data_IF_674416547443
#
_entry.id   IF_674416547443
#
_cell.length_a   1.000
_cell.length_b   1.000
_cell.length_c   1.000
_cell.angle_alpha   90.00
_cell.angle_beta   90.00
_cell.angle_gamma   90.00
#
_symmetry.space_group_name_H-M   'P 1'
#
loop_
_entity.id
_entity.type
_entity.pdbx_description
1 polymer ?
#
# COMPACT_ATOMS: atom_id res chain seq x y z
N UNK A 1 4.81 -2.83 31.78
CA UNK A 1 3.38 -3.15 32.74
C UNK A 1 3.19 -4.63 31.31
N UNK A 2 2.42 -5.47 31.93
CA UNK A 2 2.38 -6.27 30.89
C UNK A 2 0.60 -5.60 29.73
N UNK A 3 0.67 -5.71 28.73
CA UNK A 3 -0.41 -5.10 28.10
C UNK A 3 -1.40 -6.37 27.71
N UNK A 4 -2.76 -5.72 27.40
CA UNK A 4 -3.59 -6.61 26.14
C UNK A 4 -3.42 -5.93 24.88
N UNK A 5 -3.07 -7.45 24.22
CA UNK A 5 -2.50 -7.04 22.89
C UNK A 5 -3.23 -7.94 21.81
N UNK A 6 -3.55 -7.23 21.04
CA UNK A 6 -4.81 -8.12 19.81
C UNK A 6 -4.02 -8.15 18.95
N UNK A 7 -3.34 -9.62 18.64
CA UNK A 7 -2.63 -10.08 17.24
C UNK A 7 -3.35 -10.29 15.99
N UNK A 8 -3.17 -9.20 15.02
CA UNK A 8 -3.43 -9.52 13.93
C UNK A 8 -2.89 -10.77 12.91
N UNK A 9 -3.26 -11.61 12.61
CA UNK A 9 -3.20 -13.07 12.41
C UNK A 9 -3.46 -13.21 11.08
N UNK A 10 -2.82 -12.88 10.14
CA UNK A 10 -2.63 -12.90 8.44
C UNK A 10 -2.85 -14.81 8.35
N UNK A 11 -2.68 -15.36 8.92
CA UNK A 11 -2.36 -17.00 8.45
C UNK A 11 -0.75 -16.93 7.54
N UNK A 12 -0.13 -15.93 7.47
CA UNK A 12 1.39 -15.97 7.47
C UNK A 12 2.09 -16.02 8.56
N UNK A 13 3.98 -16.45 8.14
CA UNK A 13 4.77 -16.52 9.25
C UNK A 13 4.98 -15.40 9.75
N UNK A 14 5.00 -14.27 9.62
CA UNK A 14 5.22 -12.67 9.91
C UNK A 14 4.61 -12.68 10.83
N UNK A 15 3.16 -12.30 10.78
CA UNK A 15 2.27 -12.55 11.86
C UNK A 15 2.26 -13.71 12.58
N UNK A 16 2.49 -14.70 12.72
CA UNK A 16 2.56 -15.86 13.66
C UNK A 16 4.09 -15.52 14.23
N UNK A 17 5.29 -15.06 13.90
CA UNK A 17 6.09 -15.13 14.37
C UNK A 17 6.25 -13.61 15.41
N UNK A 18 5.21 -12.42 15.02
CA UNK A 18 5.09 -11.40 15.77
C UNK A 18 4.08 -11.98 17.04
N UNK A 19 3.40 -12.65 16.51
CA UNK A 19 2.39 -12.45 17.89
C UNK A 19 2.84 -13.51 19.49
N UNK A 20 3.65 -14.59 18.37
CA UNK A 20 4.46 -15.22 18.91
C UNK A 20 5.67 -14.64 20.32
N UNK A 21 6.08 -13.37 19.56
CA UNK A 21 7.29 -12.54 20.27
C UNK A 21 6.61 -11.64 21.00
N UNK A 22 5.36 -11.06 20.64
CA UNK A 22 4.69 -10.29 21.79
C UNK A 22 4.52 -11.32 22.88
N UNK A 23 3.95 -12.33 22.75
CA UNK A 23 3.46 -13.59 24.04
C UNK A 23 4.82 -13.62 25.12
N UNK A 24 5.86 -13.81 24.61
CA UNK A 24 7.23 -13.87 25.29
C UNK A 24 7.51 -12.68 25.90
N UNK A 25 7.37 -11.24 24.83
CA UNK A 25 7.29 -9.76 25.61
C UNK A 25 6.64 -10.01 27.11
N UNK A 26 5.64 -10.97 27.76
CA UNK A 26 4.92 -11.25 28.59
C UNK A 26 3.53 -10.41 28.36
N UNK A 27 3.24 -10.56 27.46
CA UNK A 27 1.55 -9.27 27.04
C UNK A 27 0.90 -10.62 27.18
N UNK A 28 -0.58 -10.00 27.37
CA UNK A 28 -1.65 -10.98 27.50
C UNK A 28 -2.01 -11.05 25.77
N UNK A 29 -1.87 -11.92 25.11
CA UNK A 29 -1.93 -12.01 23.47
C UNK A 29 -3.05 -12.53 23.36
N UNK A 30 -4.00 -12.19 22.82
CA UNK A 30 -5.27 -12.36 21.88
C UNK A 30 -4.88 -12.29 20.30
N UNK A 31 -5.12 -13.78 19.87
CA UNK A 31 -4.65 -13.77 17.66
C UNK A 31 -5.97 -13.33 17.36
N UNK A 32 -6.21 -12.87 16.18
CA UNK A 32 -7.48 -12.72 15.30
C UNK A 32 -7.21 -12.73 14.07
N UNK A 33 -7.98 -13.37 13.12
CA UNK A 33 -7.64 -13.41 11.60
C UNK A 33 -8.98 -12.61 10.91
N UNK A 34 -8.78 -11.61 10.19
CA UNK A 34 -9.33 -10.81 9.46
C UNK A 34 -10.19 -11.43 8.57
N UNK A 35 -11.58 -11.88 8.20
CA UNK A 35 -12.27 -12.35 6.96
C UNK A 35 -12.36 -11.49 6.21
N UNK A 36 -11.88 -11.06 5.11
CA UNK A 36 -12.28 -9.26 4.52
C UNK A 36 -12.88 -10.03 3.21
N UNK A 37 -12.80 -11.37 2.64
CA UNK A 37 -13.73 -11.65 1.47
C UNK A 37 -14.91 -12.64 1.66
N UNK A 38 -16.22 -12.21 0.92
CA UNK A 38 -17.41 -12.92 0.95
C UNK A 38 -17.28 -13.48 -0.38
N UNK A 39 -16.34 -13.80 -1.35
CA UNK A 39 -16.48 -14.38 -2.38
C UNK A 39 -16.20 -15.75 -2.30
N UNK A 40 -17.09 -16.96 -2.62
CA UNK A 40 -16.94 -18.69 -3.01
C UNK A 40 -15.18 -18.51 -3.67
N UNK A 41 -14.97 -17.84 -4.68
CA UNK A 41 -13.86 -18.21 -5.10
C UNK A 41 -12.58 -17.85 -4.61
N UNK A 42 -12.50 -17.34 -3.77
CA UNK A 42 -11.33 -17.16 -3.10
C UNK A 42 -11.06 -18.26 -2.38
N UNK A 43 -11.72 -19.39 -2.10
CA UNK A 43 -11.57 -20.40 -1.24
C UNK A 43 -11.17 -21.39 -2.67
N UNK A 44 -10.20 -21.07 -3.29
CA UNK A 44 -9.96 -22.24 -4.32
C UNK A 44 -8.41 -22.26 -3.76
N UNK A 45 -7.80 -23.41 -3.85
CA UNK A 45 -6.42 -23.42 -3.87
C UNK A 45 -5.49 -22.77 -4.91
N UNK A 46 -4.90 -22.28 -4.40
CA UNK A 46 -3.86 -21.24 -4.95
C UNK A 46 -4.50 -19.75 -5.09
N UNK A 47 -5.50 -19.17 -4.20
CA UNK A 47 -6.30 -17.89 -4.42
C UNK A 47 -4.99 -16.71 -3.97
N UNK A 48 -4.25 -15.72 -4.81
CA UNK A 48 -3.75 -14.97 -3.94
C UNK A 48 -4.00 -13.74 -3.21
N UNK A 49 -3.81 -13.90 -2.29
CA UNK A 49 -4.43 -13.07 -1.04
C UNK A 49 -3.97 -13.94 0.57
N UNK A 50 -4.38 -12.92 1.39
CA UNK A 50 -3.89 -12.81 2.60
C UNK A 50 -5.45 -12.97 3.52
N UNK A 51 -6.35 -13.58 3.05
CA UNK A 51 -7.40 -13.71 3.64
C UNK A 51 -8.99 -14.77 3.14
N UNK A 52 -8.18 -15.93 2.93
CA UNK A 52 -8.69 -17.46 2.53
C UNK A 52 -8.94 -18.08 3.73
N UNK A 53 -10.05 -18.64 3.73
CA UNK A 53 -10.15 -19.96 4.60
C UNK A 53 -9.02 -20.37 5.03
N UNK A 54 -8.21 -20.78 4.06
CA UNK A 54 -6.62 -21.53 4.36
C UNK A 54 -5.79 -20.44 5.31
N UNK A 55 -5.95 -19.37 5.25
CA UNK A 55 -5.19 -18.34 5.86
C UNK A 55 -5.64 -18.24 7.06
N UNK A 56 -7.10 -18.88 7.31
CA UNK A 56 -7.86 -18.53 8.62
C UNK A 56 -7.27 -19.70 9.58
N UNK A 57 -7.30 -20.54 9.27
CA UNK A 57 -6.96 -22.16 9.28
C UNK A 57 -5.83 -22.12 9.83
N UNK A 58 -4.46 -21.50 8.96
CA UNK A 58 -3.15 -21.52 8.86
C UNK A 58 -3.15 -20.60 10.44
N UNK A 59 -3.76 -19.46 10.44
CA UNK A 59 -3.69 -18.36 11.69
C UNK A 59 -4.16 -19.00 12.96
N UNK A 60 -5.31 -20.26 13.17
CA UNK A 60 -5.38 -20.78 13.91
C UNK A 60 -4.16 -21.52 14.52
N UNK A 61 -4.09 -22.48 13.66
CA UNK A 61 -2.81 -23.31 13.80
C UNK A 61 -1.86 -22.62 14.76
N UNK A 62 -1.16 -21.10 13.94
CA UNK A 62 -0.39 -20.99 14.89
C UNK A 62 -0.63 -20.85 16.10
N UNK A 63 -1.67 -20.19 16.30
CA UNK A 63 -1.96 -19.48 17.53
C UNK A 63 -2.60 -20.80 18.84
N UNK A 64 -2.92 -21.68 18.03
CA UNK A 64 -2.79 -23.12 18.68
C UNK A 64 -0.92 -23.28 19.42
N UNK A 65 -0.15 -23.41 18.15
CA UNK A 65 1.58 -23.76 18.73
C UNK A 65 1.88 -22.48 19.31
N UNK A 66 1.43 -21.44 19.21
CA UNK A 66 1.73 -20.30 20.50
C UNK A 66 1.14 -20.44 22.07
N UNK A 67 -0.01 -21.07 22.00
CA UNK A 67 -0.85 -21.35 23.23
C UNK A 67 -1.75 -19.81 23.51
N UNK A 68 -2.16 -19.29 22.52
CA UNK A 68 -2.90 -17.86 22.91
C UNK A 68 -4.52 -18.11 22.31
N UNK A 69 -5.61 -17.43 23.07
CA UNK A 69 -6.57 -17.61 22.20
C UNK A 69 -6.91 -17.00 20.86
N UNK A 70 -7.68 -17.28 20.10
CA UNK A 70 -7.55 -17.08 18.75
C UNK A 70 -9.46 -16.93 18.34
N UNK A 71 -9.93 -15.71 17.57
CA UNK A 71 -11.32 -15.09 17.02
C UNK A 71 -11.06 -15.37 15.52
N UNK A 72 -12.08 -15.42 14.49
CA UNK A 72 -11.84 -15.11 13.44
C UNK A 72 -13.01 -13.88 13.30
N UNK A 73 -12.64 -12.18 12.74
CA UNK A 73 -13.33 -11.72 12.30
C UNK A 73 -14.13 -11.18 11.54
N UNK A 74 -15.17 -11.45 10.91
CA UNK A 74 -15.64 -10.70 9.90
C UNK A 74 -15.38 -9.66 9.40
N UNK A 75 -14.98 -8.82 8.55
CA UNK A 75 -14.88 -7.18 8.17
C UNK A 75 -14.71 -7.32 6.47
N UNK A 76 -15.41 -8.49 5.68
CA UNK A 76 -15.82 -8.51 4.25
C UNK A 76 -16.14 -7.41 3.78
N UNK A 77 -17.84 -6.51 4.82
CA UNK A 77 -18.70 -5.66 3.83
C UNK A 77 -17.92 -4.55 4.20
N UNK A 78 -17.11 -4.19 5.17
CA UNK A 78 -16.50 -2.94 5.37
C UNK A 78 -15.15 -2.97 4.45
N UNK A 79 -14.48 -3.99 4.12
CA UNK A 79 -13.25 -4.15 3.68
C UNK A 79 -14.05 -3.58 1.73
N UNK A 80 -15.28 -4.38 1.33
CA UNK A 80 -15.79 -4.01 0.34
C UNK A 80 -15.89 -2.22 -0.06
N UNK A 81 -16.85 -2.04 1.11
CA UNK A 81 -17.06 -0.44 0.80
C UNK A 81 -15.71 0.59 0.59
N UNK A 82 -15.08 0.13 1.88
CA UNK A 82 -13.67 0.71 2.29
C UNK A 82 -12.23 1.01 1.30
N UNK A 83 -12.38 -0.03 0.42
CA UNK A 83 -11.53 -0.78 -0.36
C UNK A 83 -11.90 -0.92 -1.78
N UNK A 84 -12.80 -2.10 -1.64
CA UNK A 84 -12.99 -2.56 -3.02
C UNK A 84 -13.90 -1.01 -4.09
N UNK A 85 -14.87 -0.99 -3.13
CA UNK A 85 -15.40 0.72 -4.11
C UNK A 85 -14.62 1.59 -3.85
N UNK A 86 -13.87 1.98 -2.74
CA UNK A 86 -12.85 3.22 -3.27
C UNK A 86 -11.74 2.96 -4.34
N UNK A 87 -11.44 2.02 -4.68
CA UNK A 87 -10.51 1.39 -5.70
C UNK A 87 -11.26 1.84 -6.69
N UNK A 88 -12.48 1.24 -7.25
CA UNK A 88 -13.42 0.87 -8.33
C UNK A 88 -13.57 2.62 -9.01
N UNK A 89 -13.75 3.49 -7.84
CA UNK A 89 -14.25 5.24 -7.85
C UNK A 89 -12.73 6.22 -8.14
N UNK A 90 -11.92 5.47 -7.79
CA UNK A 90 -10.82 6.27 -7.87
C UNK A 90 -10.30 6.03 -9.22
N UNK A 91 -10.55 4.68 -9.89
CA UNK A 91 -10.17 4.39 -11.22
C UNK A 91 -11.37 5.06 -11.64
N UNK A 92 -12.27 5.01 -12.09
CA UNK A 92 -13.41 6.10 -12.74
C UNK A 92 -12.94 7.18 -12.55
N UNK A 93 -12.24 7.85 -11.55
CA UNK A 93 -11.61 9.00 -11.29
C UNK A 93 -10.62 9.27 -12.49
N UNK A 94 -10.26 8.39 -12.97
CA UNK A 94 -9.07 8.46 -13.82
C UNK A 94 -7.42 8.53 -12.54
N UNK A 95 -7.53 8.20 -11.29
CA UNK A 95 -6.56 7.95 -10.75
C UNK A 95 -6.26 6.07 -10.69
N UNK A 96 -4.96 6.64 -9.97
CA UNK A 96 -4.13 5.02 -10.05
C UNK A 96 -4.37 4.80 -8.18
N UNK A 97 -4.89 4.37 -7.27
CA UNK A 97 -5.11 4.07 -6.22
C UNK A 97 -4.14 2.97 -5.56
N UNK A 98 -3.49 2.90 -4.54
CA UNK A 98 -3.03 1.73 -4.00
C UNK A 98 -3.74 0.94 -2.97
N UNK A 99 -4.43 -0.16 -3.25
CA UNK A 99 -5.81 -0.66 -2.47
C UNK A 99 -5.13 -0.96 -0.96
N UNK A 100 -3.33 -1.89 -1.18
CA UNK A 100 -2.95 -2.10 0.05
C UNK A 100 -2.94 -1.31 0.96
N UNK A 101 -2.43 -0.13 0.85
CA UNK A 101 -2.34 1.49 1.36
C UNK A 101 -3.67 1.55 2.40
N UNK A 102 -4.55 1.44 1.25
CA UNK A 102 -5.85 1.87 1.60
C UNK A 102 -6.50 1.05 2.89
N UNK A 103 -6.61 -0.58 2.26
CA UNK A 103 -6.91 -1.53 3.35
C UNK A 103 -6.10 -1.34 4.55
N UNK A 104 -4.70 -0.84 4.63
CA UNK A 104 -4.23 -0.67 5.67
C UNK A 104 -4.46 0.33 6.66
N UNK A 105 -4.62 1.66 5.97
CA UNK A 105 -5.50 2.70 6.71
C UNK A 105 -7.08 2.13 7.41
N UNK A 106 -7.68 2.28 6.53
CA UNK A 106 -8.96 1.72 6.90
C UNK A 106 -9.52 0.58 7.52
N UNK A 107 -8.67 -0.26 6.84
CA UNK A 107 -8.99 -1.64 8.11
C UNK A 107 -8.50 -2.51 8.69
N UNK A 108 -6.88 -2.29 8.31
CA UNK A 108 -6.23 -3.58 9.17
C UNK A 108 -4.75 -2.34 10.53
N UNK A 109 -5.87 -1.01 10.47
CA UNK A 109 -5.09 -0.37 11.27
C UNK A 109 -6.62 0.54 12.01
N UNK A 110 -7.25 1.22 11.53
CA UNK A 110 -8.38 2.21 11.80
C UNK A 110 -9.17 0.94 12.23
N UNK A 111 -10.02 0.30 11.49
CA UNK A 111 -11.03 -0.73 12.01
C UNK A 111 -10.78 -1.97 13.13
N UNK A 112 -9.52 -2.25 12.84
CA UNK A 112 -8.91 -3.09 13.62
C UNK A 112 -8.53 -2.69 15.08
N UNK A 113 -8.22 -1.48 15.33
CA UNK A 113 -7.49 -0.71 16.16
C UNK A 113 -8.85 -0.25 17.12
N UNK A 114 -9.66 0.51 16.49
CA UNK A 114 -10.90 0.86 16.87
C UNK A 114 -11.74 -0.27 17.51
N UNK A 115 -11.87 -1.29 16.89
CA UNK A 115 -12.50 -2.69 17.92
C UNK A 115 -11.76 -3.09 18.60
N UNK A 116 -10.43 -3.29 18.77
CA UNK A 116 -9.26 -3.41 19.89
C UNK A 116 -9.61 -2.46 20.86
N UNK A 117 -9.53 -1.39 20.65
CA UNK A 117 -9.86 -0.27 21.87
C UNK A 117 -11.31 -0.93 22.73
N UNK A 118 -12.54 -0.49 21.78
CA UNK A 118 -13.69 -0.75 22.70
C UNK A 118 -13.46 -2.24 23.21
N UNK A 119 -12.75 -3.10 22.77
CA UNK A 119 -13.03 -4.68 23.69
C UNK A 119 -11.84 -4.49 24.67
N UNK A 120 -11.34 -3.37 25.26
CA UNK A 120 -10.44 -3.14 26.29
C UNK A 120 -8.97 -3.38 25.88
N UNK A 121 -8.46 -4.08 24.48
CA UNK A 121 -7.34 -4.45 24.03
C UNK A 121 -6.06 -2.81 24.78
N UNK A 122 -5.37 -2.86 25.11
CA UNK A 122 -3.80 -1.87 24.89
C UNK A 122 -3.73 -1.58 23.75
N UNK A 123 -3.04 -2.54 23.01
CA UNK A 123 -2.53 -2.11 21.81
C UNK A 123 -3.25 -3.34 20.62
N UNK A 124 -2.59 -3.07 19.12
CA UNK A 124 -2.58 -4.15 18.01
C UNK A 124 -1.30 -4.53 17.82
N UNK A 125 -1.19 -5.77 17.75
CA UNK A 125 0.31 -6.17 17.27
C UNK A 125 0.20 -6.69 16.00
N UNK A 126 1.07 -6.62 15.11
CA UNK A 126 1.25 -6.90 13.47
C UNK A 126 2.58 -7.33 12.94
N UNK A 127 2.09 -8.50 12.00
CA UNK A 127 3.57 -8.96 11.59
C UNK A 127 4.21 -7.26 10.41
N UNK A 128 4.02 -6.06 10.54
CA UNK A 128 4.94 -5.42 9.90
C UNK A 128 6.64 -5.21 10.20
N UNK A 129 7.50 -5.53 8.85
CA UNK A 129 8.42 -4.70 9.15
C UNK A 129 8.50 -3.42 8.95
N UNK A 130 8.58 -2.45 9.90
CA UNK A 130 9.02 -1.87 10.50
C UNK A 130 9.73 -1.44 12.13
N UNK A 131 9.82 -0.40 12.53
CA UNK A 131 10.71 -0.30 13.75
C UNK A 131 10.08 1.30 13.98
N UNK A 132 8.91 1.22 15.35
CA UNK A 132 8.42 2.05 16.46
C UNK A 132 8.95 2.30 17.48
N UNK A 133 9.45 3.51 18.23
CA UNK A 133 10.06 3.47 19.46
C UNK A 133 9.42 3.87 20.47
N UNK A 134 7.98 4.45 20.01
CA UNK A 134 6.96 5.37 20.60
C UNK A 134 7.25 7.11 20.22
N UNK A 135 8.02 7.11 19.73
CA UNK A 135 8.26 8.60 19.44
C UNK A 135 8.69 8.77 17.68
N UNK A 136 9.28 7.77 17.21
CA UNK A 136 9.56 7.96 15.97
C UNK A 136 9.45 6.33 15.27
N UNK A 137 8.86 6.88 13.82
CA UNK A 137 8.50 5.25 13.42
C UNK A 137 9.70 5.27 11.96
N UNK A 138 10.15 4.08 11.75
CA UNK A 138 11.54 4.02 10.98
C UNK A 138 10.95 2.68 10.24
N UNK A 139 12.24 2.27 8.77
CA UNK A 139 12.31 1.77 8.85
C UNK A 139 12.95 0.32 9.00
N UNK A 140 12.65 -0.86 8.90
CA UNK A 140 13.07 -1.93 9.30
C UNK A 140 14.29 -2.26 9.00
N UNK A 141 14.97 -2.63 9.03
CA UNK A 141 16.58 -3.65 9.27
C UNK A 141 16.64 -4.37 7.45
N UNK A 142 15.49 -5.00 7.63
CA UNK A 142 15.83 -5.71 6.10
C UNK A 142 15.04 -5.00 4.92
N UNK A 143 15.70 -4.32 4.42
CA UNK A 143 15.11 -3.02 3.33
C UNK A 143 14.46 -3.27 2.17
N UNK A 144 14.22 -4.83 1.79
CA UNK A 144 13.77 -5.57 1.01
C UNK A 144 12.09 -5.98 1.54
N UNK A 145 11.79 -5.96 2.70
CA UNK A 145 10.89 -6.04 3.47
C UNK A 145 10.79 -5.06 4.34
N UNK A 146 11.17 -4.26 4.02
CA UNK A 146 10.54 -2.61 4.94
C UNK A 146 8.90 -2.36 4.31
N UNK A 147 8.31 -2.17 5.76
CA UNK A 147 6.78 -1.78 5.48
C UNK A 147 6.33 -0.46 5.88
N UNK A 148 7.82 0.26 6.45
CA UNK A 148 7.12 1.83 6.85
C UNK A 148 6.57 2.89 6.11
N UNK A 149 6.80 3.00 4.70
CA UNK A 149 5.80 3.28 3.72
C UNK A 149 4.36 3.05 3.73
N UNK A 150 3.98 1.81 4.10
CA UNK A 150 2.32 1.50 4.32
C UNK A 150 2.17 1.75 5.61
N UNK A 151 2.85 2.21 6.40
CA UNK A 151 2.61 2.73 7.74
C UNK A 151 2.35 3.76 8.28
N UNK A 152 3.22 4.97 7.04
CA UNK A 152 3.09 6.21 7.13
C UNK A 152 2.24 6.85 7.43
N UNK A 153 0.80 6.44 6.83
CA UNK A 153 -0.49 7.17 6.78
C UNK A 153 -1.08 6.89 8.17
N UNK A 154 -0.30 6.44 8.68
CA UNK A 154 -1.08 5.61 10.51
C UNK A 154 -0.93 7.27 11.21
N UNK A 155 -1.19 7.50 11.71
CA UNK A 155 -1.10 8.80 12.72
C UNK A 155 -0.60 8.73 14.02
N UNK A 156 0.39 9.59 15.01
CA UNK A 156 0.61 9.25 16.39
C UNK A 156 -0.21 8.79 16.73
N UNK A 157 -1.28 8.49 17.37
CA UNK A 157 -2.30 8.19 18.22
C UNK A 157 -2.72 6.59 18.05
N UNK A 158 -2.68 6.58 16.62
CA UNK A 158 -2.66 4.82 15.89
C UNK A 158 -1.83 4.21 16.01
N UNK A 159 -0.22 4.81 15.87
CA UNK A 159 0.90 4.12 15.99
C UNK A 159 1.34 3.44 17.70
N UNK A 160 0.82 4.27 18.59
CA UNK A 160 0.89 4.82 20.45
C UNK A 160 0.54 3.48 20.63
N UNK A 161 -0.61 2.74 19.91
CA UNK A 161 -1.44 1.54 20.37
C UNK A 161 -0.88 0.09 19.34
N UNK A 162 0.11 0.18 18.52
CA UNK A 162 0.76 -0.44 17.81
C UNK A 162 1.91 -0.89 17.86
N UNK A 163 2.19 -2.36 17.47
CA UNK A 163 3.25 -3.10 17.91
C UNK A 163 4.13 -3.94 16.98
N UNK A 164 5.06 -3.68 16.58
CA UNK A 164 5.69 -4.69 15.56
C UNK A 164 6.92 -4.88 15.41
N UNK A 165 6.95 -6.62 16.04
CA UNK A 165 8.32 -7.14 16.91
C UNK A 165 9.21 -7.64 15.63
N UNK A 166 8.94 -6.94 14.07
CA UNK A 166 9.94 -7.91 13.41
C UNK A 166 10.92 -6.71 12.85
N UNK A 167 10.46 -5.29 12.97
CA UNK A 167 11.36 -4.45 12.23
C UNK A 167 13.01 -4.52 12.37
N UNK A 168 13.43 -5.70 13.38
CA UNK A 168 15.27 -5.72 14.23
C UNK A 168 15.60 -6.66 13.24
N UNK A 169 14.38 -7.45 12.78
CA UNK A 169 15.51 -8.84 12.38
C UNK A 169 14.46 -9.14 10.64
N UNK A 170 15.71 -10.13 9.41
CA UNK A 170 15.18 -10.53 8.59
C UNK A 170 14.38 -11.39 8.47
N UNK A 171 13.82 -11.26 7.01
CA UNK A 171 12.83 -12.53 6.68
C UNK A 171 13.84 -13.60 6.95
N UNK A 172 14.67 -14.19 6.63
CA UNK A 172 15.20 -15.01 6.20
C UNK A 172 15.20 -15.57 7.62
N UNK A 173 15.81 -15.00 8.80
CA UNK A 173 15.93 -15.24 10.44
C UNK A 173 14.44 -15.36 11.09
N UNK A 174 13.45 -14.33 10.51
CA UNK A 174 12.20 -14.89 11.33
C UNK A 174 11.28 -15.95 10.92
N UNK A 175 12.30 -16.65 9.42
CA UNK A 175 11.59 -18.10 8.92
C UNK A 175 12.22 -19.32 9.67
N UNK A 176 13.65 -18.90 9.80
CA UNK A 176 14.10 -19.64 10.48
C UNK A 176 13.63 -19.79 12.40
N UNK A 177 13.00 -18.53 12.79
CA UNK A 177 12.40 -18.41 14.04
C UNK A 177 11.18 -19.09 13.64
N UNK A 178 10.63 -19.04 12.93
CA UNK A 178 9.33 -19.90 12.69
C UNK A 178 9.51 -21.03 12.97
N UNK A 179 10.60 -21.83 12.29
CA UNK A 179 10.63 -23.37 12.55
C UNK A 179 10.91 -23.72 13.84
N UNK A 180 12.00 -23.12 14.41
CA UNK A 180 12.36 -23.26 15.89
C UNK A 180 10.96 -23.55 16.80
N UNK A 181 10.22 -22.61 16.47
CA UNK A 181 9.17 -22.90 17.15
C UNK A 181 7.66 -23.82 17.29
N UNK A 182 8.07 -24.67 15.75
CA UNK A 182 7.45 -25.73 15.21
C UNK A 182 5.98 -25.07 14.25
N UNK A 183 6.07 -23.75 14.33
CA UNK A 183 5.04 -22.69 13.34
C UNK A 183 5.56 -23.40 12.04
N UNK A 184 4.05 -24.35 11.26
CA UNK A 184 4.30 -25.06 9.73
C UNK A 184 4.29 -23.97 9.00
N UNK A 185 3.80 -23.06 8.93
CA UNK A 185 3.85 -21.91 7.82
C UNK A 185 4.91 -21.14 6.99
N UNK A 186 6.31 -21.58 7.85
CA UNK A 186 7.44 -20.77 7.51
C UNK A 186 7.71 -21.36 5.95
N UNK A 187 7.71 -22.16 5.20
CA UNK A 187 7.54 -22.32 3.92
C UNK A 187 6.54 -21.84 3.05
N UNK A 188 5.44 -21.20 3.26
CA UNK A 188 4.34 -20.18 2.27
C UNK A 188 5.51 -18.86 1.72
N UNK A 189 4.98 -19.32 0.33
CA UNK A 189 5.37 -18.18 -0.40
C UNK A 189 4.65 -16.55 0.11
N UNK A 190 5.33 -15.42 0.00
CA UNK A 190 4.79 -14.47 0.18
C UNK A 190 3.00 -13.66 -0.61
N UNK A 191 2.53 -13.06 -0.11
CA UNK A 191 1.13 -12.36 -0.83
C UNK A 191 1.86 -11.43 -1.89
N UNK A 192 1.94 -11.69 -3.27
CA UNK A 192 2.00 -10.50 -3.97
C UNK A 192 0.81 -10.84 -4.57
N UNK A 193 0.56 -9.24 -5.62
CA UNK A 193 -0.99 -9.26 -6.38
C UNK A 193 -1.95 -8.56 -4.52
N UNK A 194 -3.18 -7.83 -5.71
CA UNK A 194 -4.06 -7.08 -5.19
C UNK A 194 -5.00 -8.39 -4.81
N UNK A 195 -5.38 -8.52 -3.24
CA UNK A 195 -5.92 -9.42 -2.79
C UNK A 195 -7.21 -9.82 -3.26
N UNK A 196 -8.06 -8.81 -3.66
CA UNK A 196 -9.37 -9.17 -3.82
C UNK A 196 -9.62 -9.58 -5.48
N UNK A 197 -8.30 -9.48 -6.04
CA UNK A 197 -8.28 -9.70 -8.14
C UNK A 197 -7.92 -11.32 -7.61
N UNK A 198 -8.20 -12.24 -7.89
CA UNK A 198 -7.65 -13.89 -7.33
C UNK A 198 -6.77 -13.95 -8.85
N UNK A 199 -7.33 -14.12 -10.14
CA UNK A 199 -6.53 -13.94 -11.09
C UNK A 199 -5.40 -12.93 -11.48
N UNK A 200 -5.19 -11.72 -11.16
CA UNK A 200 -4.37 -10.76 -11.56
C UNK A 200 -4.93 -9.79 -12.40
N UNK A 201 -6.15 -10.04 -13.40
CA UNK A 201 -6.47 -9.13 -14.34
C UNK A 201 -7.27 -8.22 -13.56
N UNK A 202 -6.27 -7.12 -13.24
CA UNK A 202 -7.30 -5.71 -12.96
C UNK A 202 -7.97 -5.11 -14.15
N UNK A 203 -7.49 -5.27 -14.98
CA UNK A 203 -7.92 -4.47 -16.65
C UNK A 203 -10.06 -5.44 -16.78
N UNK A 204 -9.94 -6.48 -16.68
CA UNK A 204 -10.94 -7.62 -16.65
C UNK A 204 -12.41 -7.34 -15.11
N UNK A 205 -11.33 -6.99 -13.91
CA UNK A 205 -11.87 -6.69 -13.05
C UNK A 205 -12.99 -5.24 -13.06
N UNK A 206 -12.16 -4.55 -13.43
CA UNK A 206 -12.54 -2.82 -13.56
C UNK A 206 -13.39 -2.58 -14.72
N UNK A 207 -13.69 -3.59 -16.26
CA UNK A 207 -14.27 -3.53 -16.89
C UNK A 207 -15.70 -4.07 -16.83
N UNK A 208 -15.48 -5.18 -16.15
CA UNK A 208 -16.82 -5.47 -15.03
C UNK A 208 -17.88 -5.29 -14.20
N UNK A 209 -17.53 -3.90 -13.76
CA UNK A 209 -17.76 -2.62 -12.96
C UNK A 209 -18.36 -1.44 -13.25
N UNK A 210 -16.75 -0.64 -14.46
CA UNK A 210 -17.28 0.24 -14.82
C UNK A 210 -18.16 0.67 -16.30
N UNK A 211 -17.78 -1.29 -16.78
CA UNK A 211 -18.57 -1.16 -18.43
C UNK A 211 -17.18 -0.91 -19.39
N UNK A 212 -17.67 -0.61 -20.86
CA UNK A 212 -16.86 -0.09 -21.53
C UNK A 212 -16.94 1.22 -21.99
N UNK A 213 -16.34 1.71 -21.76
CA UNK A 213 -16.20 3.44 -22.26
C UNK A 213 -14.99 3.97 -23.16
N UNK A 214 -15.51 3.68 -24.65
CA UNK A 214 -14.60 4.42 -25.70
C UNK A 214 -14.15 5.54 -25.83
N UNK A 215 -12.58 5.73 -25.67
CA UNK A 215 -11.99 7.22 -26.04
C UNK A 215 -10.90 7.41 -26.82
N UNK A 216 -10.20 8.40 -27.03
CA UNK A 216 -9.39 8.73 -28.32
C UNK A 216 -7.90 8.49 -27.13
N UNK A 217 -7.20 7.84 -28.11
CA UNK A 217 -5.97 8.01 -27.08
C UNK A 217 -5.21 8.91 -28.22
N UNK A 218 -4.46 10.10 -28.05
CA UNK A 218 -4.09 11.05 -28.48
C UNK A 218 -2.41 11.11 -28.12
N UNK A 219 -1.85 11.90 -29.12
CA UNK A 219 -0.12 12.65 -28.49
C UNK A 219 -0.27 14.00 -27.93
N UNK A 220 1.07 14.66 -27.20
CA UNK A 220 1.05 15.81 -26.66
C UNK A 220 0.39 16.76 -27.83
N UNK A 221 0.41 16.24 -28.62
CA UNK A 221 0.03 17.74 -29.83
C UNK A 221 -1.50 17.93 -30.01
N UNK A 222 -2.28 16.92 -29.81
CA UNK A 222 -3.51 16.26 -29.85
C UNK A 222 -4.37 15.58 -30.60
N UNK A 223 -2.93 15.23 -31.56
CA UNK A 223 -3.43 14.20 -32.86
C UNK A 223 -3.89 12.81 -32.24
N UNK A 224 -4.69 12.25 -32.46
CA UNK A 224 -5.63 11.33 -32.76
C UNK A 224 -4.44 10.32 -33.17
N UNK A 225 -4.68 9.01 -32.22
CA UNK A 225 -3.26 7.73 -32.54
C UNK A 225 -4.53 6.79 -32.74
N UNK A 226 -5.46 6.44 -31.87
CA UNK A 226 -6.57 5.47 -31.89
C UNK A 226 -7.07 5.46 -30.54
N UNK A 227 -7.95 4.67 -30.30
CA UNK A 227 -9.00 4.05 -29.44
C UNK A 227 -8.97 3.35 -28.69
N UNK A 228 -9.18 3.64 -27.11
CA UNK A 228 -9.35 2.70 -25.98
C UNK A 228 -10.89 1.77 -25.40
N UNK A 229 -10.43 1.25 -25.40
CA UNK A 229 -12.13 0.69 -24.68
C UNK A 229 -12.09 1.28 -23.12
N UNK A 230 -12.12 1.98 -22.40
CA UNK A 230 -11.72 2.10 -20.89
C UNK A 230 -10.09 2.96 -21.01
N UNK A 231 -10.17 3.96 -20.54
CA UNK A 231 -9.52 4.71 -19.69
C UNK A 231 -8.84 4.29 -18.29
N UNK A 232 -9.72 3.49 -17.78
CA UNK A 232 -9.43 2.69 -16.49
C UNK A 232 -8.33 1.33 -16.75
N UNK A 233 -8.18 1.43 -17.82
CA UNK A 233 -7.37 0.24 -18.42
C UNK A 233 -5.57 0.73 -19.05
N UNK A 234 -5.62 2.03 -18.30
CA UNK A 234 -3.92 2.68 -18.54
C UNK A 234 -3.95 2.72 -17.61
N UNK A 235 -1.96 2.98 -17.26
CA UNK A 235 -1.95 3.65 -16.46
C UNK A 235 -0.70 4.48 -16.46
N UNK A 236 -0.16 5.54 -15.51
CA UNK A 236 0.65 6.47 -16.39
C UNK A 236 1.80 5.91 -16.22
N UNK A 237 2.79 5.63 -17.08
CA UNK A 237 4.15 5.14 -17.59
C UNK A 237 3.73 4.12 -18.16
N UNK A 238 2.77 3.83 -18.40
CA UNK A 238 2.51 2.07 -19.65
C UNK A 238 2.90 2.67 -21.00
N UNK A 239 3.80 1.02 -21.08
CA UNK A 239 4.03 1.33 -22.46
C UNK A 239 3.47 0.20 -23.46
N UNK A 240 3.32 -1.19 -22.65
CA UNK A 240 2.60 -2.30 -23.58
C UNK A 240 1.26 -1.87 -23.11
N UNK A 241 0.53 -2.77 -24.04
CA UNK A 241 -0.95 -2.56 -24.74
C UNK A 241 -1.43 -1.67 -24.96
N UNK A 242 -1.04 -0.44 -25.54
CA UNK A 242 -1.36 0.81 -26.14
C UNK A 242 -1.86 0.36 -27.72
N UNK A 243 -1.73 -1.06 -28.32
CA UNK A 243 -2.32 -1.40 -29.73
C UNK A 243 -2.42 -0.32 -30.69
N UNK A 244 -0.98 1.13 -30.38
CA UNK A 244 -1.45 1.67 -31.60
C UNK A 244 -0.67 1.45 -32.80
N UNK A 245 -1.57 1.39 -34.25
CA UNK A 245 -1.15 0.87 -34.97
C UNK A 245 0.19 1.71 -36.21
N UNK A 246 0.25 3.08 -35.53
CA UNK A 246 0.94 3.61 -36.27
C UNK A 246 2.52 4.32 -34.94
N UNK A 247 3.66 3.26 -35.58
CA UNK A 247 4.95 4.22 -34.99
C UNK A 247 4.75 5.71 -34.58
N UNK A 248 5.26 6.10 -33.87
CA UNK A 248 5.84 7.34 -33.76
C UNK A 248 6.70 8.24 -34.94
N UNK A 249 6.86 9.14 -35.18
CA UNK A 249 7.94 9.50 -36.57
C UNK A 249 9.51 9.42 -36.23
N UNK A 250 9.77 9.11 -35.05
CA UNK A 250 11.17 8.91 -34.62
C UNK A 250 11.18 7.47 -34.07
N UNK A 251 10.25 6.46 -34.73
CA UNK A 251 10.58 5.30 -34.01
C UNK A 251 10.36 4.81 -32.80
N UNK A 252 10.50 5.73 -32.02
CA UNK A 252 10.49 4.99 -30.41
C UNK A 252 9.31 4.96 -29.78
N UNK A 253 9.30 4.34 -28.74
CA UNK A 253 8.23 3.56 -27.89
C UNK A 253 7.50 5.03 -27.45
N UNK A 254 5.99 4.68 -27.53
CA UNK A 254 5.13 5.47 -26.79
C UNK A 254 4.88 5.37 -24.92
N UNK A 255 5.03 6.06 -24.50
CA UNK A 255 4.15 5.88 -22.75
C UNK A 255 3.34 6.90 -22.58
N UNK A 256 2.10 6.06 -21.49
CA UNK A 256 1.03 7.08 -21.22
C UNK A 256 1.58 8.17 -20.19
N UNK A 257 0.81 9.40 -21.02
CA UNK A 257 1.35 10.98 -20.20
C UNK A 257 0.41 11.28 -18.86
N UNK A 258 -0.64 10.96 -19.21
CA UNK A 258 -1.78 11.39 -19.04
C UNK A 258 -3.21 10.93 -19.35
N UNK A 259 -4.16 10.88 -17.97
CA UNK A 259 -5.24 10.52 -18.46
C UNK A 259 -6.31 11.01 -18.13
N UNK A 260 -6.97 11.60 -18.57
CA UNK A 260 -8.26 12.50 -18.59
C UNK A 260 -9.86 11.88 -18.82
N UNK A 261 -10.32 11.83 -17.04
CA UNK A 261 -11.72 10.76 -16.62
C UNK A 261 -12.84 11.89 -17.32
N UNK A 262 -12.57 13.69 -17.60
CA UNK A 262 -13.54 13.88 -18.11
C UNK A 262 -13.47 14.09 -19.41
N UNK A 263 -12.55 14.29 -20.17
CA UNK A 263 -12.63 13.60 -21.81
C UNK A 263 -12.65 12.36 -22.44
N UNK A 264 -12.55 11.57 -21.32
CA UNK A 264 -12.05 9.99 -21.83
C UNK A 264 -10.71 9.78 -22.49
N UNK A 265 -10.11 10.74 -22.62
CA UNK A 265 -8.49 10.77 -23.22
C UNK A 265 -7.78 10.59 -22.76
N UNK A 266 -6.93 9.33 -23.32
CA UNK A 266 -5.55 8.97 -22.94
C UNK A 266 -4.60 9.84 -23.97
N UNK A 267 -3.20 10.29 -22.83
CA UNK A 267 -2.36 11.18 -23.90
C UNK A 267 -1.19 10.29 -23.63
N UNK A 268 -0.39 9.88 -25.03
CA UNK A 268 0.45 9.13 -25.15
C UNK A 268 1.73 10.02 -25.27
N UNK A 269 3.00 10.11 -24.84
CA UNK A 269 4.07 10.37 -25.88
C UNK A 269 5.58 9.86 -25.56
N UNK A 270 6.36 10.74 -25.72
CA UNK A 270 7.82 10.35 -25.59
C UNK A 270 8.24 9.78 -23.59
N UNK A 271 9.23 9.18 -23.87
CA UNK A 271 9.45 8.84 -22.08
C UNK A 271 10.02 10.11 -21.01
N UNK A 272 10.52 10.83 -22.06
CA UNK A 272 11.17 12.18 -20.97
C UNK A 272 10.09 13.22 -20.73
N UNK A 273 8.79 13.05 -21.26
CA UNK A 273 7.56 13.40 -21.19
C UNK A 273 6.72 13.28 -20.12
N UNK A 274 7.09 11.91 -19.24
CA UNK A 274 7.11 11.50 -18.17
C UNK A 274 8.01 12.20 -16.45
N UNK A 275 8.49 13.02 -17.03
CA UNK A 275 10.12 13.27 -15.82
C UNK A 275 8.58 14.70 -14.86
N UNK A 276 8.90 14.11 -13.86
CA UNK A 276 8.31 14.75 -12.65
C UNK A 276 9.34 15.93 -11.59
N UNK A 277 9.07 17.06 -11.95
CA UNK A 277 10.00 17.64 -11.24
C UNK A 277 9.55 18.10 -9.46
N UNK A 278 8.54 18.32 -9.58
CA UNK A 278 7.72 18.93 -8.51
C UNK A 278 6.25 17.73 -8.30
N UNK A 279 5.82 17.98 -7.09
CA UNK A 279 4.65 17.21 -6.26
C UNK A 279 3.82 18.13 -5.47
N UNK A 280 2.70 18.30 -5.50
CA UNK A 280 2.01 19.04 -4.74
C UNK A 280 1.19 18.00 -4.04
N UNK A 281 0.98 17.61 -2.71
CA UNK A 281 0.42 16.64 -2.39
C UNK A 281 -0.53 17.53 -0.72
N UNK A 282 -1.51 16.82 -0.79
CA UNK A 282 -2.58 17.21 -0.08
C UNK A 282 -2.73 16.37 1.16
N UNK A 283 -3.70 16.32 2.34
CA UNK A 283 -3.70 15.88 3.63
C UNK A 283 -2.61 15.40 4.26
N UNK A 284 -1.85 16.06 5.00
CA UNK A 284 -0.29 15.75 5.05
C UNK A 284 -0.31 14.55 6.65
N UNK A 285 -0.17 14.07 6.83
CA UNK A 285 -0.05 13.02 8.08
C UNK A 285 1.58 13.48 9.05
N UNK A 286 1.67 14.04 9.94
CA UNK A 286 3.08 14.11 10.26
C UNK A 286 3.49 13.09 11.79
N UNK A 287 4.05 12.55 11.69
CA UNK A 287 4.67 11.44 12.77
C UNK A 287 5.74 12.21 13.55
N UNK A 288 5.76 13.52 13.89
CA UNK A 288 6.36 14.23 14.85
C UNK A 288 5.74 15.93 14.20
N UNK A 289 6.52 16.62 14.80
CA UNK A 289 6.39 18.28 14.42
C UNK A 289 6.33 18.48 13.21
N UNK A 290 5.53 19.47 12.13
CA UNK A 290 5.51 19.60 10.87
C UNK A 290 6.61 20.54 10.87
N UNK A 291 7.08 20.43 9.43
CA UNK A 291 8.52 21.78 9.23
C UNK A 291 7.81 23.08 9.31
N UNK A 292 8.09 23.69 10.18
CA UNK A 292 8.32 24.88 9.81
C UNK A 292 8.41 25.99 8.35
N UNK A 293 9.10 24.98 7.25
CA UNK A 293 9.70 25.66 6.19
C UNK A 293 10.34 24.65 5.73
N UNK A 294 10.99 25.05 3.93
CA UNK A 294 11.84 24.28 3.38
C UNK A 294 12.44 23.07 3.96
N UNK A 295 12.71 21.55 3.76
CA UNK A 295 13.40 20.86 4.81
C UNK A 295 14.20 19.87 3.38
N UNK A 296 15.21 19.57 3.81
CA UNK A 296 16.00 18.89 2.66
C UNK A 296 15.97 16.93 3.27
N UNK A 297 15.62 16.35 2.22
CA UNK A 297 14.57 15.27 2.85
C UNK A 297 15.15 14.42 1.61
N UNK A 298 14.50 13.13 1.94
CA UNK A 298 13.82 11.78 0.93
C UNK A 298 12.82 11.38 0.80
N UNK A 299 12.13 11.33 -0.84
CA UNK A 299 10.93 10.97 -1.06
C UNK A 299 10.80 9.42 -1.68
N UNK A 300 9.55 8.40 -1.09
CA UNK A 300 9.16 7.61 -1.87
C UNK A 300 8.13 7.21 -2.15
N UNK A 301 7.62 7.50 -3.58
CA UNK A 301 6.41 7.28 -3.83
C UNK A 301 5.52 6.61 -4.63
N UNK A 302 6.46 4.66 -4.09
CA UNK A 302 5.64 3.81 -4.57
C UNK A 302 6.19 2.58 -3.51
N UNK A 303 5.36 1.97 -3.43
CA UNK A 303 6.15 0.89 -1.94
C UNK A 303 7.24 -0.11 -1.99
N UNK A 304 7.82 -0.43 -3.25
CA UNK A 304 9.06 -0.76 -4.30
C UNK A 304 9.61 -0.02 -4.99
N UNK A 305 9.44 1.28 -4.44
CA UNK A 305 10.25 2.40 -5.46
C UNK A 305 11.42 2.51 -5.35
N UNK A 306 11.99 3.31 -6.33
CA UNK A 306 13.37 4.46 -5.54
C UNK A 306 12.74 5.18 -5.30
N UNK A 307 13.81 5.98 -3.92
CA UNK A 307 13.73 6.76 -3.27
C UNK A 307 14.59 8.01 -4.06
N UNK A 308 13.92 9.07 -4.19
CA UNK A 308 14.58 10.45 -4.54
C UNK A 308 14.47 11.40 -3.24
N UNK A 309 15.98 12.09 -3.21
CA UNK A 309 16.22 13.21 -2.64
C UNK A 309 15.25 14.46 -3.30
N UNK A 310 15.09 15.23 -2.12
CA UNK A 310 14.31 16.14 -2.71
C UNK A 310 14.24 17.36 -1.18
N UNK A 311 13.60 18.20 -1.89
CA UNK A 311 13.14 19.26 -0.83
C UNK A 311 11.44 20.02 -0.46
N UNK A 312 11.41 18.93 0.61
CA UNK A 312 9.72 19.57 1.21
C UNK A 312 9.42 20.39 1.91
N UNK A 313 8.79 21.36 1.56
CA UNK A 313 7.82 22.41 1.91
C UNK A 313 6.35 22.60 2.63
N UNK A 314 5.94 22.75 3.47
CA UNK A 314 4.45 23.10 3.93
C UNK A 314 3.86 24.03 3.02
N UNK A 315 3.22 23.46 2.57
CA UNK A 315 2.38 24.57 1.65
C UNK A 315 1.06 24.83 1.33
N UNK A 316 0.05 25.58 2.13
CA UNK A 316 -1.26 25.61 2.71
C UNK A 316 -1.66 24.57 3.22
N UNK A 317 -2.67 23.80 3.25
CA UNK A 317 -2.88 22.69 3.84
C UNK A 317 -2.69 21.17 3.57
N UNK A 318 -1.33 21.23 2.89
CA UNK A 318 -0.41 20.78 2.21
C UNK A 318 0.88 20.57 1.96
N UNK A 319 1.56 19.69 1.15
CA UNK A 319 3.20 19.62 0.80
C UNK A 319 3.16 19.92 -0.25
N UNK A 320 4.47 20.74 -0.65
CA UNK A 320 5.24 20.99 -1.89
C UNK A 320 6.45 19.95 -1.88
N UNK A 321 6.72 19.27 -2.66
CA UNK A 321 7.95 18.31 -2.84
C UNK A 321 8.74 18.34 -4.22
N UNK A 322 10.10 19.03 -3.95
CA UNK A 322 10.75 19.09 -5.32
C UNK A 322 11.90 18.41 -5.55
N UNK A 323 11.79 17.56 -6.37
CA UNK A 323 13.24 16.70 -6.77
C UNK A 323 14.07 16.88 -7.32
N UNK A 324 15.17 16.40 -6.57
CA UNK A 324 16.76 16.99 -6.96
C UNK A 324 16.69 16.24 -9.01
N UNK A 325 16.30 15.28 -8.63
CA UNK A 325 16.15 14.63 -10.21
C UNK A 325 14.76 14.36 -10.19
N UNK A 326 14.64 13.85 -11.77
CA UNK A 326 13.05 13.34 -12.13
C UNK A 326 12.86 12.46 -11.49
N UNK A 327 11.38 12.00 -11.11
CA UNK A 327 10.95 11.08 -10.84
C UNK A 327 10.06 10.48 -12.69
N UNK A 328 9.55 9.38 -12.34
CA UNK A 328 8.79 8.90 -13.84
C UNK A 328 7.98 7.95 -13.14
N UNK A 329 6.74 8.18 -13.56
CA UNK A 329 5.64 7.14 -13.40
C UNK A 329 5.01 7.73 -11.70
N UNK A 330 4.80 9.05 -11.28
CA UNK A 330 4.02 9.52 -10.46
C UNK A 330 2.88 9.65 -10.80
N UNK A 331 1.83 8.84 -10.18
CA UNK A 331 0.18 9.38 -10.57
C UNK A 331 -0.39 10.02 -8.94
N UNK A 332 -1.02 10.54 -9.64
CA UNK A 332 -2.26 11.36 -8.68
C UNK A 332 -2.87 10.34 -7.79
N UNK A 333 -3.62 10.33 -6.43
CA UNK A 333 -3.81 9.54 -5.74
C UNK A 333 -2.73 8.19 -4.83
N UNK A 334 -1.45 8.29 -5.31
CA UNK A 334 -0.97 7.32 -4.87
C UNK A 334 0.01 8.45 -3.33
N UNK A 335 0.88 7.68 -2.69
CA UNK A 335 1.52 8.27 -1.03
C UNK A 335 2.49 9.33 -1.59
N UNK A 336 3.10 9.96 -1.21
CA UNK A 336 4.45 10.30 -1.00
C UNK A 336 4.91 10.70 0.66
N UNK A 337 5.91 9.18 0.82
CA UNK A 337 6.33 9.36 2.12
C UNK A 337 7.98 9.94 2.31
N UNK A 338 7.81 10.96 3.35
CA UNK A 338 9.00 11.76 3.47
C UNK A 338 9.74 10.65 4.55
N UNK A 339 11.09 10.93 4.09
CA UNK A 339 12.35 9.98 5.39
C UNK A 339 13.44 11.57 5.24
N UNK A 340 13.93 10.85 6.10
CA UNK A 340 15.45 11.66 6.84
C UNK A 340 16.31 10.58 7.25
N UNK A 341 16.83 9.70 6.75
CA UNK A 341 17.67 8.50 7.02
C UNK A 341 16.56 7.59 6.71
N UNK A 342 16.74 6.88 8.15
CA UNK A 342 15.71 5.46 7.90
C UNK A 342 14.59 5.90 8.90
N UNK A 343 14.06 7.13 9.38
CA UNK A 343 12.64 8.21 10.03
C UNK A 343 12.06 8.83 9.06
N UNK A 344 11.01 8.12 9.43
CA UNK A 344 9.96 8.86 8.72
C UNK A 344 9.51 10.00 9.11
N UNK A 345 9.46 11.16 8.44
CA UNK A 345 8.85 12.50 8.34
C UNK A 345 7.26 12.49 9.04
N UNK A 346 6.66 11.98 7.77
CA UNK A 346 5.40 11.99 7.50
C UNK A 346 4.80 11.32 5.75
N UNK A 347 3.64 11.16 5.58
CA UNK A 347 3.20 11.28 4.13
C UNK A 347 2.09 12.19 4.27
N UNK A 348 1.86 12.17 2.59
CA UNK A 348 0.99 12.96 1.76
C UNK A 348 0.24 12.19 0.85
N UNK A 349 -1.02 12.68 0.19
CA UNK A 349 -1.60 11.99 -1.43
C UNK A 349 -1.31 12.82 -2.08
N UNK A 350 -0.93 12.15 -3.15
CA UNK A 350 -0.29 13.25 -4.69
C UNK A 350 -1.52 13.53 -5.25
N UNK A 351 -1.69 14.58 -5.20
CA UNK A 351 -2.60 15.57 -6.00
C UNK A 351 -2.64 15.63 -7.27
N UNK A 352 -1.66 16.03 -6.94
CA UNK A 352 -0.89 17.27 -8.83
C UNK A 352 0.99 17.14 -9.18
N UNK A 353 1.30 16.99 -9.91
CA UNK A 353 2.35 16.86 -10.35
C UNK A 353 2.57 17.38 -11.65
N UNK A 354 3.73 18.72 -11.62
CA UNK A 354 4.71 19.31 -12.46
C UNK A 354 5.80 18.92 -12.93
N UNK A 355 6.24 18.93 -14.58
CA UNK A 355 6.57 18.39 -15.41
C UNK A 355 8.07 19.46 -15.74
N UNK A 356 7.84 20.35 -15.49
CA UNK A 356 8.42 21.85 -15.52
C UNK A 356 9.79 22.03 -15.03
N UNK A 357 11.21 21.94 -14.57
CA UNK A 357 11.88 22.60 -14.10
C UNK A 357 11.68 23.68 -13.27
N UNK A 358 11.42 24.52 -12.27
CA UNK A 358 11.10 25.91 -12.10
C UNK A 358 12.06 26.55 -12.31
#
# INVERSE_FOLDING_TARGET
>A
MTLRVLAAMSGGVDSAVAAARAAEMGHDVTGVHMALSSDPQSYRTGARGCCTLEDSRDARRAADAIGIPFYVWDLAERFRNDVIEDFVSEYAAGRTPNPCLRCNEKIKFQALLDRAVALGFDAVCTGHYARWDGATLRRAVDTGKDQSYVLAVCTPEQLSRAIFPLGDTTKADIREEAARRGIQIARKPDSHDICFIADGDTKGFLAERLGAAPGPIVDVDGAELGEHEGAYAYTIGQRKGLRLGRPAPDGRPRYVLDISPVTNTVTVGPREALDVHEITAERPVWLGQAPAGPVGCQVQLRAHGEVHDCTAEPSGDGVRIRLDRPARGVAAGQAAVLYVGDRVLGSATIAETSRVPA
#
